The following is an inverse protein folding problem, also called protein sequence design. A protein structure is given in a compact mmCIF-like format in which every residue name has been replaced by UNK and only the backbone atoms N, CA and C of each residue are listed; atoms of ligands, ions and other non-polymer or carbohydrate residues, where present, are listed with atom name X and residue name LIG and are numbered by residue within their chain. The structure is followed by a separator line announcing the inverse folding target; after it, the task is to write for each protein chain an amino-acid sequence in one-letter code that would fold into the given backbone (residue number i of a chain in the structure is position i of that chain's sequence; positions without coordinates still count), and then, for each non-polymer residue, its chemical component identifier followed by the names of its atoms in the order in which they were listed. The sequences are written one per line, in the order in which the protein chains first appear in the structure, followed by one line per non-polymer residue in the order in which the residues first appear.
data_IF_772171515638
#
_entry.id   IF_772171515638
#
_cell.length_a   1.000
_cell.length_b   1.000
_cell.length_c   1.000
_cell.angle_alpha   90.00
_cell.angle_beta   90.00
_cell.angle_gamma   90.00
#
_symmetry.space_group_name_H-M   'P 1'
#
loop_
_entity.id
_entity.type
_entity.pdbx_description
1 polymer ?
#
# COMPACT_ATOMS: atom_id res chain seq x y z
N UNK A 1 41.40 -22.34 -17.59
CA UNK A 1 40.52 -21.83 -18.06
C UNK A 1 40.35 -20.00 -17.79
N UNK A 2 40.58 -19.11 -18.64
CA UNK A 2 40.34 -17.91 -18.43
C UNK A 2 39.36 -17.47 -17.35
N UNK A 3 40.17 -16.67 -16.29
CA UNK A 3 38.25 -16.46 -15.62
C UNK A 3 37.38 -15.31 -16.04
N UNK A 4 36.35 -14.90 -15.73
CA UNK A 4 35.23 -14.34 -16.10
C UNK A 4 36.26 -12.96 -15.79
N UNK A 5 36.04 -11.86 -17.00
CA UNK A 5 36.98 -10.36 -16.30
C UNK A 5 35.26 -9.77 -15.53
N UNK A 6 35.83 -9.25 -14.79
CA UNK A 6 35.81 -7.95 -13.59
C UNK A 6 34.88 -7.32 -14.03
N UNK A 7 33.83 -6.66 -13.95
CA UNK A 7 33.28 -7.19 -12.72
C UNK A 7 31.78 -7.74 -13.12
N UNK A 8 32.16 -8.93 -13.78
CA UNK A 8 30.91 -9.97 -14.25
C UNK A 8 30.85 -11.23 -13.26
N UNK A 9 30.17 -11.27 -12.38
CA UNK A 9 29.81 -12.27 -11.71
C UNK A 9 29.16 -13.31 -12.15
N UNK A 10 28.93 -14.81 -11.31
CA UNK A 10 28.28 -16.26 -11.78
C UNK A 10 27.70 -16.40 -10.88
N UNK A 11 26.46 -17.16 -11.19
CA UNK A 11 25.61 -17.95 -10.34
C UNK A 11 25.71 -19.51 -10.51
N UNK A 12 25.43 -20.31 -9.60
CA UNK A 12 25.49 -21.92 -10.05
C UNK A 12 24.35 -22.39 -10.07
N UNK A 13 23.74 -23.30 -11.84
CA UNK A 13 22.46 -23.78 -12.04
C UNK A 13 23.00 -25.48 -11.65
N UNK A 14 21.90 -25.77 -10.80
CA UNK A 14 21.82 -27.32 -10.68
C UNK A 14 20.43 -27.65 -11.15
N UNK A 15 20.39 -29.12 -10.42
CA UNK A 15 19.13 -29.77 -10.92
C UNK A 15 19.25 -31.86 -10.85
N UNK A 16 18.78 -31.90 -10.67
CA UNK A 16 18.40 -33.70 -11.00
C UNK A 16 17.11 -34.21 -11.30
N UNK A 17 16.95 -34.89 -12.57
CA UNK A 17 16.03 -35.42 -13.19
C UNK A 17 15.80 -36.66 -13.03
N UNK A 18 14.94 -37.51 -12.84
CA UNK A 18 14.38 -39.16 -12.58
C UNK A 18 13.25 -38.45 -13.02
N UNK A 19 13.25 -39.94 -14.16
CA UNK A 19 11.24 -40.35 -14.71
C UNK A 19 10.72 -41.50 -13.76
N UNK A 20 9.93 -41.83 -13.52
CA UNK A 20 8.97 -42.56 -13.07
C UNK A 20 8.61 -43.89 -14.32
N UNK A 21 8.66 -44.87 -14.34
CA UNK A 21 8.44 -46.13 -15.14
C UNK A 21 7.13 -46.53 -14.18
N UNK A 22 6.55 -47.34 -15.13
CA UNK A 22 5.50 -47.93 -15.38
C UNK A 22 6.72 -49.22 -14.48
N UNK A 23 5.84 -50.10 -13.39
CA UNK A 23 6.29 -50.89 -12.36
C UNK A 23 6.59 -51.55 -13.27
N UNK A 24 7.92 -52.24 -12.86
CA UNK A 24 8.81 -53.20 -13.48
C UNK A 24 8.12 -54.83 -13.15
N UNK A 25 8.79 -55.80 -13.46
CA UNK A 25 8.98 -57.31 -12.90
C UNK A 25 9.57 -56.99 -11.67
N UNK A 26 9.27 -56.07 -10.29
CA UNK A 26 9.71 -56.24 -9.15
C UNK A 26 8.75 -56.85 -8.38
N UNK A 27 9.00 -56.60 -7.32
CA UNK A 27 7.75 -57.33 -5.74
C UNK A 27 6.66 -56.15 -5.65
N UNK A 28 7.47 -54.74 -5.65
CA UNK A 28 6.76 -53.60 -5.31
C UNK A 28 5.68 -53.55 -6.54
N UNK A 29 4.58 -52.81 -5.93
CA UNK A 29 3.38 -52.51 -6.61
C UNK A 29 3.29 -50.59 -6.81
N UNK A 30 5.13 -50.28 -6.52
CA UNK A 30 5.30 -49.07 -7.13
C UNK A 30 5.96 -48.39 -8.28
N UNK A 31 5.58 -46.87 -9.00
CA UNK A 31 6.63 -46.76 -9.91
C UNK A 31 8.20 -47.21 -9.90
N UNK A 32 8.84 -47.33 -11.14
CA UNK A 32 10.28 -47.66 -11.04
C UNK A 32 10.41 -46.18 -10.79
N UNK A 33 11.80 -45.54 -10.46
CA UNK A 33 12.52 -44.58 -10.39
C UNK A 33 14.03 -44.35 -11.52
N UNK A 34 14.20 -44.04 -12.25
CA UNK A 34 15.36 -44.29 -13.51
C UNK A 34 15.98 -42.60 -13.41
N UNK A 35 17.17 -42.84 -13.31
CA UNK A 35 18.29 -41.58 -13.71
C UNK A 35 17.17 -40.99 -15.24
N UNK A 36 17.14 -39.75 -15.36
CA UNK A 36 17.06 -39.21 -16.77
C UNK A 36 18.55 -39.30 -17.32
N UNK A 37 18.45 -39.30 -18.80
CA UNK A 37 20.02 -38.93 -19.22
C UNK A 37 19.52 -37.70 -20.37
N UNK A 38 20.55 -37.42 -21.16
CA UNK A 38 19.93 -35.97 -21.70
C UNK A 38 21.26 -34.99 -21.90
N UNK A 39 20.69 -34.07 -22.45
CA UNK A 39 21.52 -32.63 -22.49
C UNK A 39 20.38 -31.61 -22.08
N UNK A 40 20.86 -30.35 -21.57
CA UNK A 40 20.37 -28.82 -20.54
C UNK A 40 20.76 -27.95 -21.62
N UNK A 41 20.40 -27.28 -22.12
CA UNK A 41 20.19 -26.16 -22.88
C UNK A 41 20.39 -24.62 -22.02
N UNK A 42 21.58 -24.03 -22.10
CA UNK A 42 21.50 -22.81 -20.98
C UNK A 42 21.70 -21.37 -22.12
N UNK A 43 20.74 -20.84 -22.94
CA UNK A 43 20.79 -19.75 -23.47
C UNK A 43 20.71 -18.14 -22.78
N UNK A 44 21.63 -17.58 -23.14
CA UNK A 44 21.05 -16.25 -22.54
C UNK A 44 20.21 -15.44 -23.80
N UNK A 45 19.19 -14.56 -23.14
CA UNK A 45 18.27 -13.99 -23.65
C UNK A 45 18.89 -12.84 -24.36
N UNK A 46 20.00 -12.66 -23.68
CA UNK A 46 20.78 -10.98 -24.03
C UNK A 46 22.53 -11.65 -25.17
N UNK A 47 22.38 -11.59 -26.31
CA UNK A 47 23.37 -11.92 -27.28
C UNK A 47 24.98 -11.83 -26.67
N UNK A 48 25.48 -10.39 -26.33
CA UNK A 48 26.67 -9.86 -25.98
C UNK A 48 26.16 -8.88 -24.69
N UNK A 49 27.18 -8.89 -24.07
CA UNK A 49 27.66 -7.77 -23.21
C UNK A 49 28.59 -6.91 -23.22
N UNK A 50 28.78 -5.71 -23.52
CA UNK A 50 29.79 -5.03 -23.33
C UNK A 50 30.43 -3.88 -22.67
N UNK A 51 31.44 -4.96 -21.68
CA UNK A 51 31.73 -4.38 -20.67
C UNK A 51 32.85 -3.44 -20.95
N UNK A 52 32.77 -1.59 -20.49
CA UNK A 52 33.55 -0.83 -20.99
C UNK A 52 34.73 -0.49 -19.92
N UNK A 53 34.53 -1.24 -18.51
CA UNK A 53 34.89 -0.88 -17.67
C UNK A 53 36.06 -2.38 -16.70
N UNK A 54 36.47 -3.02 -17.59
CA UNK A 54 36.46 -4.40 -17.64
C UNK A 54 38.03 -4.11 -17.26
N UNK A 55 38.58 -4.75 -15.91
CA UNK A 55 40.20 -5.43 -15.99
C UNK A 55 40.75 -5.53 -16.99
N UNK A 56 42.00 -4.56 -17.23
CA UNK A 56 42.46 -4.89 -18.78
C UNK A 56 42.15 -4.47 -20.00
N UNK A 57 41.03 -3.13 -19.92
CA UNK A 57 40.13 -2.94 -20.79
C UNK A 57 38.87 -3.33 -21.58
N UNK A 58 38.58 -2.43 -22.10
CA UNK A 58 36.67 -2.55 -22.55
C UNK A 58 37.02 -4.11 -23.72
N UNK A 59 36.38 -4.86 -22.92
CA UNK A 59 36.08 -6.40 -23.38
C UNK A 59 34.34 -6.21 -24.02
N UNK A 60 34.07 -7.11 -24.93
CA UNK A 60 32.94 -7.80 -25.45
C UNK A 60 32.34 -9.45 -24.87
N UNK A 61 31.46 -9.43 -23.85
CA UNK A 61 31.35 -10.74 -23.54
C UNK A 61 30.00 -11.10 -24.75
N UNK A 62 30.41 -12.38 -25.66
CA UNK A 62 29.44 -12.79 -26.00
C UNK A 62 28.66 -14.10 -25.90
N UNK A 63 27.63 -13.89 -25.41
CA UNK A 63 26.83 -14.91 -24.93
C UNK A 63 26.63 -16.24 -25.78
N UNK A 64 26.73 -17.44 -25.45
CA UNK A 64 26.26 -18.43 -26.14
C UNK A 64 25.87 -19.70 -25.61
N UNK A 65 25.06 -20.64 -26.33
CA UNK A 65 24.39 -21.71 -25.52
C UNK A 65 25.21 -22.84 -24.65
N UNK A 66 25.28 -22.17 -23.52
CA UNK A 66 25.49 -23.23 -22.55
C UNK A 66 25.31 -24.76 -22.57
N UNK A 67 25.64 -26.13 -23.16
CA UNK A 67 25.47 -27.42 -22.71
C UNK A 67 25.88 -28.18 -21.82
N UNK A 68 25.09 -28.46 -21.04
CA UNK A 68 24.80 -29.54 -20.11
C UNK A 68 24.47 -30.95 -20.28
N UNK A 69 24.89 -31.85 -19.58
CA UNK A 69 24.44 -32.82 -19.96
C UNK A 69 24.23 -33.79 -18.36
N UNK A 70 23.54 -34.78 -18.05
CA UNK A 70 23.35 -35.68 -17.18
C UNK A 70 23.72 -36.56 -17.03
N UNK A 71 24.47 -37.03 -15.48
CA UNK A 71 25.12 -38.06 -14.97
C UNK A 71 24.59 -39.21 -14.50
N UNK A 72 24.97 -40.38 -14.53
CA UNK A 72 24.61 -41.91 -13.99
C UNK A 72 23.14 -41.97 -12.98
N UNK A 73 23.29 -40.77 -11.92
CA UNK A 73 22.72 -40.56 -11.13
C UNK A 73 21.19 -39.34 -11.14
N UNK A 74 21.25 -38.61 -12.49
CA UNK A 74 20.67 -37.84 -13.11
C UNK A 74 21.08 -36.42 -13.23
N UNK A 75 22.03 -35.92 -12.22
CA UNK A 75 22.44 -34.80 -11.55
C UNK A 75 22.92 -34.36 -13.06
N UNK A 76 22.17 -32.88 -13.30
CA UNK A 76 22.91 -31.91 -13.88
C UNK A 76 24.64 -31.31 -14.00
N UNK A 77 25.38 -31.78 -14.85
CA UNK A 77 26.91 -31.77 -14.85
C UNK A 77 27.54 -31.34 -15.95
N UNK A 78 28.58 -30.65 -15.92
CA UNK A 78 29.47 -30.19 -16.97
C UNK A 78 29.86 -31.58 -17.93
N UNK A 79 29.66 -30.91 -18.94
CA UNK A 79 30.24 -32.34 -19.75
C UNK A 79 31.69 -32.61 -19.94
N UNK A 80 31.85 -33.64 -19.88
CA UNK A 80 33.55 -33.85 -19.99
C UNK A 80 33.92 -33.80 -21.58
N UNK A 81 35.34 -33.25 -22.35
CA UNK A 81 35.58 -32.97 -23.23
C UNK A 81 35.74 -34.60 -24.21
N UNK A 82 36.39 -35.52 -23.65
CA UNK A 82 36.29 -36.55 -24.62
C UNK A 82 35.06 -37.10 -24.07
N UNK A 83 33.72 -37.45 -25.15
CA UNK A 83 32.74 -38.18 -24.39
C UNK A 83 32.37 -39.30 -23.66
N UNK A 84 33.94 -40.22 -24.05
CA UNK A 84 33.59 -41.43 -23.58
C UNK A 84 33.93 -41.31 -21.81
N UNK A 85 34.57 -39.86 -21.18
CA UNK A 85 34.66 -40.42 -20.16
C UNK A 85 33.12 -39.43 -18.97
N UNK A 86 33.06 -39.95 -17.66
CA UNK A 86 31.95 -39.85 -17.44
C UNK A 86 32.13 -37.76 -17.03
N UNK A 87 30.61 -37.22 -17.22
CA UNK A 87 30.77 -36.04 -16.45
C UNK A 87 31.40 -35.49 -15.43
N UNK A 88 32.10 -34.28 -15.90
CA UNK A 88 32.64 -33.38 -14.81
C UNK A 88 31.75 -33.36 -13.33
N UNK A 89 32.12 -31.59 -13.35
CA UNK A 89 31.38 -31.49 -11.91
C UNK A 89 29.79 -31.05 -12.05
N UNK A 90 29.20 -31.55 -10.80
CA UNK A 90 27.61 -31.56 -10.90
C UNK A 90 27.35 -29.87 -10.40
N UNK A 91 26.52 -29.10 -11.22
CA UNK A 91 26.19 -27.78 -11.98
C UNK A 91 26.97 -27.62 -13.02
N UNK A 92 26.28 -26.29 -13.42
CA UNK A 92 27.07 -25.35 -14.00
C UNK A 92 27.50 -23.91 -13.13
N UNK A 93 28.35 -22.99 -13.75
CA UNK A 93 28.37 -21.55 -13.44
C UNK A 93 28.20 -20.99 -14.60
N UNK A 94 26.79 -20.40 -14.48
CA UNK A 94 26.18 -19.43 -15.91
C UNK A 94 26.75 -17.89 -15.32
N UNK A 95 26.79 -16.75 -16.60
CA UNK A 95 26.68 -15.22 -15.93
C UNK A 95 25.26 -14.80 -15.17
N UNK A 96 25.85 -13.87 -14.34
CA UNK A 96 24.73 -14.00 -13.57
C UNK A 96 23.77 -12.31 -13.84
N UNK A 97 22.33 -12.80 -13.64
CA UNK A 97 21.37 -11.96 -13.81
C UNK A 97 21.19 -10.28 -13.94
N UNK A 98 21.65 -10.14 -12.78
CA UNK A 98 21.86 -9.15 -11.70
C UNK A 98 23.32 -8.95 -11.58
N UNK A 99 24.48 -9.05 -12.15
CA UNK A 99 25.43 -8.18 -12.24
C UNK A 99 25.66 -6.78 -11.52
N UNK A 100 26.34 -6.29 -10.88
CA UNK A 100 26.00 -5.08 -10.47
C UNK A 100 27.03 -4.19 -11.18
N UNK A 101 27.85 -4.37 -12.10
CA UNK A 101 28.84 -3.88 -13.20
C UNK A 101 28.34 -4.22 -14.72
N UNK A 102 27.22 -5.08 -14.91
CA UNK A 102 26.80 -5.11 -16.31
C UNK A 102 26.05 -4.44 -17.03
N UNK A 103 26.98 -4.10 -18.26
CA UNK A 103 25.35 -2.94 -18.70
C UNK A 103 24.17 -2.88 -19.12
N UNK A 104 23.57 -4.55 -19.17
CA UNK A 104 22.43 -4.92 -19.07
C UNK A 104 22.00 -5.82 -17.53
N UNK A 105 21.25 -5.84 -16.82
CA UNK A 105 20.96 -6.15 -15.51
C UNK A 105 19.38 -6.60 -16.20
N UNK A 106 18.93 -7.87 -15.04
CA UNK A 106 17.24 -8.23 -15.42
C UNK A 106 17.10 -9.07 -16.73
N UNK A 107 18.43 -9.72 -17.33
CA UNK A 107 18.26 -10.37 -18.46
C UNK A 107 17.80 -11.79 -18.14
N UNK A 108 17.64 -13.00 -18.59
CA UNK A 108 16.88 -13.91 -18.44
C UNK A 108 17.91 -15.50 -18.94
N UNK A 109 18.09 -16.72 -18.43
CA UNK A 109 18.53 -17.60 -19.78
C UNK A 109 17.52 -18.01 -19.61
N UNK A 110 17.30 -18.68 -20.97
CA UNK A 110 16.67 -20.04 -21.37
C UNK A 110 17.26 -20.98 -21.11
N UNK A 111 16.19 -22.06 -20.55
CA UNK A 111 15.94 -23.63 -20.33
C UNK A 111 15.79 -24.77 -21.44
N UNK A 112 16.39 -25.09 -22.47
CA UNK A 112 15.88 -26.46 -23.78
C UNK A 112 16.44 -27.24 -22.90
N UNK A 113 15.04 -28.44 -22.64
CA UNK A 113 15.25 -30.06 -22.34
C UNK A 113 15.35 -30.65 -23.53
N UNK A 114 16.36 -31.52 -23.51
CA UNK A 114 16.64 -32.69 -24.14
C UNK A 114 16.61 -34.07 -24.20
N UNK A 115 16.09 -34.89 -24.03
CA UNK A 115 16.21 -36.10 -22.94
C UNK A 115 16.18 -37.29 -23.51
N UNK A 116 17.02 -38.15 -23.04
CA UNK A 116 17.22 -39.45 -23.72
C UNK A 116 15.60 -40.40 -23.59
N UNK A 117 15.49 -40.94 -24.52
CA UNK A 117 14.18 -41.70 -24.30
C UNK A 117 14.40 -43.24 -23.45
N UNK A 118 13.30 -43.57 -22.76
CA UNK A 118 13.60 -44.62 -21.17
C UNK A 118 12.52 -45.45 -21.80
N UNK A 119 12.42 -47.06 -22.33
CA UNK A 119 11.63 -47.42 -22.40
C UNK A 119 10.97 -47.07 -24.00
N UNK A 120 11.49 -46.63 -24.77
CA UNK A 120 10.57 -46.18 -25.74
C UNK A 120 10.15 -44.69 -26.12
N UNK A 121 9.74 -44.11 -24.41
CA UNK A 121 9.41 -42.50 -24.78
C UNK A 121 9.96 -41.77 -24.37
N UNK A 122 10.22 -40.44 -24.83
CA UNK A 122 10.99 -39.53 -23.94
C UNK A 122 10.58 -38.37 -23.53
N UNK A 123 11.00 -38.33 -22.04
CA UNK A 123 10.39 -37.45 -21.44
C UNK A 123 10.42 -35.96 -21.76
N UNK A 124 9.66 -35.02 -21.02
CA UNK A 124 9.66 -33.97 -21.77
C UNK A 124 8.95 -32.83 -20.78
N UNK A 125 10.19 -31.68 -20.73
CA UNK A 125 9.45 -30.55 -19.80
C UNK A 125 9.74 -29.23 -21.09
N UNK A 126 8.73 -28.69 -21.12
CA UNK A 126 8.54 -27.05 -21.54
C UNK A 126 9.44 -25.92 -21.09
N UNK A 127 10.32 -26.04 -22.68
CA UNK A 127 11.49 -25.14 -22.59
C UNK A 127 11.01 -23.75 -21.51
N UNK A 128 11.26 -22.64 -20.60
CA UNK A 128 11.21 -21.77 -19.66
C UNK A 128 12.48 -20.85 -19.65
N UNK A 129 12.15 -19.79 -19.04
CA UNK A 129 13.29 -18.78 -18.77
C UNK A 129 13.62 -19.09 -17.27
N UNK A 130 15.00 -18.88 -16.61
CA UNK A 130 15.25 -18.40 -15.07
C UNK A 130 16.09 -17.33 -15.15
N UNK A 131 16.02 -16.68 -14.25
CA UNK A 131 16.72 -15.54 -13.47
C UNK A 131 17.79 -16.15 -12.54
N UNK A 132 19.53 -16.05 -12.95
CA UNK A 132 20.46 -16.47 -12.24
C UNK A 132 21.06 -15.39 -11.34
N UNK A 133 21.09 -15.61 -9.92
CA UNK A 133 21.11 -14.37 -9.17
C UNK A 133 23.08 -14.30 -8.91
N UNK A 134 23.52 -13.30 -8.54
CA UNK A 134 25.10 -13.25 -8.80
C UNK A 134 25.53 -14.03 -7.12
N UNK A 135 26.43 -14.68 -7.00
CA UNK A 135 26.77 -15.65 -5.96
C UNK A 135 25.62 -16.92 -5.67
N UNK A 136 24.45 -16.70 -6.21
CA UNK A 136 22.98 -17.65 -5.87
C UNK A 136 23.11 -19.20 -6.46
N UNK A 137 21.97 -20.01 -6.16
CA UNK A 137 22.33 -20.94 -6.89
C UNK A 137 20.51 -21.33 -7.50
N UNK A 138 20.44 -21.68 -8.17
CA UNK A 138 19.30 -22.11 -8.80
C UNK A 138 19.02 -23.18 -9.26
N UNK A 139 18.11 -24.45 -8.76
CA UNK A 139 17.80 -25.71 -9.18
C UNK A 139 16.54 -25.90 -9.95
N UNK A 140 16.71 -26.23 -10.92
CA UNK A 140 15.88 -26.35 -12.14
C UNK A 140 14.96 -27.57 -11.72
N UNK A 141 14.70 -28.19 -10.56
CA UNK A 141 13.86 -28.97 -10.51
C UNK A 141 12.73 -27.86 -9.97
N UNK A 142 13.55 -27.03 -8.87
CA UNK A 142 12.28 -25.97 -8.13
C UNK A 142 12.53 -24.41 -8.46
N UNK A 143 13.04 -24.37 -9.81
CA UNK A 143 12.91 -22.88 -10.28
C UNK A 143 11.88 -22.26 -11.11
N UNK A 144 11.63 -20.97 -9.78
CA UNK A 144 10.42 -20.57 -10.67
C UNK A 144 10.48 -19.60 -12.08
N UNK A 145 10.09 -20.31 -12.85
CA UNK A 145 9.43 -19.76 -14.00
C UNK A 145 9.32 -18.23 -14.08
N UNK A 146 10.54 -17.61 -15.10
CA UNK A 146 10.28 -16.19 -14.58
C UNK A 146 9.96 -15.95 -16.71
N UNK A 147 8.65 -14.59 -16.65
CA UNK A 147 8.76 -14.26 -18.32
C UNK A 147 10.63 -14.25 -19.01
N UNK A 148 10.46 -13.93 -20.24
CA UNK A 148 11.10 -14.06 -20.97
C UNK A 148 12.14 -12.68 -21.16
N UNK A 149 13.54 -11.82 -21.02
CA UNK A 149 13.67 -10.31 -20.78
C UNK A 149 14.74 -10.93 -21.21
N UNK A 150 15.11 -9.53 -22.36
CA UNK A 150 16.74 -9.81 -22.56
C UNK A 150 17.75 -8.57 -21.69
N UNK A 151 17.12 -8.00 -20.79
CA UNK A 151 17.27 -7.47 -19.63
C UNK A 151 17.28 -5.90 -20.04
N UNK A 152 17.40 -4.72 -18.92
CA UNK A 152 17.13 -3.88 -18.78
C UNK A 152 18.86 -3.01 -19.01
N UNK A 153 18.86 -2.05 -20.45
CA UNK A 153 20.42 -1.47 -20.19
C UNK A 153 20.49 -0.09 -19.27
N UNK A 154 21.57 -0.51 -18.52
CA UNK A 154 21.89 1.22 -18.12
C UNK A 154 21.61 2.27 -18.63
N UNK A 155 21.40 2.50 -19.93
CA UNK A 155 21.27 3.64 -20.48
C UNK A 155 19.46 4.35 -20.73
N UNK A 156 18.50 2.81 -20.52
CA UNK A 156 17.17 2.55 -20.40
C UNK A 156 16.64 2.99 -18.84
N UNK A 157 17.18 2.90 -18.16
CA UNK A 157 17.07 3.21 -16.41
C UNK A 157 17.27 4.23 -16.41
N UNK A 158 18.65 4.94 -16.55
CA UNK A 158 18.96 6.43 -16.28
C UNK A 158 17.52 6.97 -17.55
N UNK A 159 17.12 6.70 -18.20
CA UNK A 159 16.12 7.51 -19.24
C UNK A 159 15.00 7.61 -18.57
N UNK A 160 14.84 6.24 -17.58
CA UNK A 160 13.36 6.22 -16.99
C UNK A 160 13.15 7.25 -15.82
N UNK A 161 14.12 7.01 -14.89
CA UNK A 161 14.74 8.33 -14.14
C UNK A 161 14.70 9.72 -14.58
N UNK A 162 14.98 9.98 -15.48
CA UNK A 162 15.17 11.07 -16.24
C UNK A 162 13.35 11.39 -16.28
N UNK A 163 12.80 10.67 -17.01
CA UNK A 163 11.32 10.91 -17.19
C UNK A 163 10.56 10.81 -16.16
N UNK A 164 11.51 10.50 -14.87
CA UNK A 164 10.77 10.23 -13.31
C UNK A 164 10.56 11.64 -12.89
N UNK A 165 11.77 12.23 -13.08
CA UNK A 165 12.04 13.35 -12.65
C UNK A 165 11.54 14.74 -13.35
N UNK A 166 11.55 14.68 -14.65
CA UNK A 166 10.55 15.52 -15.06
C UNK A 166 9.34 15.45 -14.89
N UNK A 167 8.74 14.83 -14.90
CA UNK A 167 7.39 14.35 -14.28
C UNK A 167 7.02 15.14 -12.79
N UNK A 168 7.82 14.75 -12.23
CA UNK A 168 7.57 15.24 -10.80
C UNK A 168 7.96 16.99 -10.75
N UNK A 169 8.85 17.55 -11.56
CA UNK A 169 8.94 19.03 -11.68
C UNK A 169 7.44 19.47 -12.26
N UNK A 170 7.13 18.59 -13.34
CA UNK A 170 5.58 19.19 -13.95
C UNK A 170 4.70 19.22 -12.84
N UNK A 171 4.83 17.90 -11.97
CA UNK A 171 3.55 18.13 -10.75
C UNK A 171 3.74 18.94 -9.82
N UNK A 172 4.77 19.23 -9.59
CA UNK A 172 5.10 20.41 -8.43
C UNK A 172 4.64 21.99 -9.06
N UNK A 173 4.82 22.46 -10.36
CA UNK A 173 4.69 23.29 -11.31
C UNK A 173 3.06 23.54 -11.04
N UNK A 174 2.64 22.50 -11.30
CA UNK A 174 0.50 22.26 -11.00
C UNK A 174 0.31 22.59 -9.97
N UNK A 175 0.84 22.19 -8.97
CA UNK A 175 0.71 22.21 -7.79
C UNK A 175 0.85 23.46 -7.22
N UNK A 176 1.87 24.39 -7.56
CA UNK A 176 1.62 25.93 -7.34
C UNK A 176 1.06 26.76 -8.13
N UNK A 177 1.04 26.78 -9.26
CA UNK A 177 0.02 27.08 -9.83
C UNK A 177 -1.83 27.59 -9.27
N UNK A 178 -1.94 25.84 -8.87
CA UNK A 178 -3.42 25.48 -8.54
C UNK A 178 -3.35 26.67 -7.11
N UNK A 179 -2.19 26.73 -6.09
CA UNK A 179 -1.88 27.21 -4.61
C UNK A 179 -2.26 29.18 -5.28
N UNK A 180 -1.48 29.30 -6.14
CA UNK A 180 -1.74 31.05 -7.07
C UNK A 180 -3.22 31.10 -7.28
N UNK A 181 -4.02 30.25 -7.89
CA UNK A 181 -5.00 30.30 -8.30
C UNK A 181 -6.25 30.89 -7.38
N UNK A 182 -6.03 29.86 -5.78
CA UNK A 182 -6.61 29.81 -4.47
C UNK A 182 -6.30 31.27 -3.79
N UNK A 183 -5.66 31.84 -4.05
CA UNK A 183 -5.03 32.94 -3.55
C UNK A 183 -5.29 33.85 -3.77
N UNK A 184 -5.51 34.07 -5.41
CA UNK A 184 -6.45 34.86 -6.11
C UNK A 184 -7.85 35.25 -6.09
N UNK A 185 -8.25 34.07 -5.60
CA UNK A 185 -9.84 33.62 -5.18
C UNK A 185 -10.24 34.16 -4.01
N UNK A 186 -9.52 34.20 -2.82
CA UNK A 186 -9.48 34.75 -1.41
C UNK A 186 -10.28 36.32 -1.56
N UNK A 187 -8.68 37.12 -2.65
CA UNK A 187 -8.37 37.94 -2.83
C UNK A 187 -9.68 38.53 -3.83
N UNK A 188 -10.01 37.92 -4.82
CA UNK A 188 -11.79 38.44 -5.35
C UNK A 188 -13.01 38.82 -4.13
N UNK A 189 -12.61 37.44 -3.31
CA UNK A 189 -14.14 37.34 -2.36
C UNK A 189 -13.68 38.70 -1.06
N UNK A 190 -12.94 38.53 -0.81
CA UNK A 190 -12.58 39.90 -0.08
C UNK A 190 -13.18 41.41 -0.67
N UNK A 191 -12.73 41.15 -1.90
CA UNK A 191 -12.98 42.79 -2.88
C UNK A 191 -14.34 42.83 -2.97
N UNK A 192 -14.97 41.64 -2.92
CA UNK A 192 -16.60 41.67 -3.12
C UNK A 192 -17.25 41.66 -1.56
N UNK A 193 -16.76 41.30 -0.57
CA UNK A 193 -17.78 41.51 0.48
C UNK A 193 -17.38 43.36 0.71
N UNK A 194 -16.27 43.57 0.65
CA UNK A 194 -15.77 44.93 0.95
C UNK A 194 -17.02 45.82 0.48
N UNK A 195 -16.91 45.48 -1.56
CA UNK A 195 -18.21 46.26 -2.45
C UNK A 195 -19.35 46.25 -1.72
N UNK A 196 -19.84 45.19 -1.52
CA UNK A 196 -21.55 44.97 -0.87
C UNK A 196 -21.29 45.82 0.48
N UNK A 197 -20.13 45.91 1.71
CA UNK A 197 -20.81 46.80 2.70
C UNK A 197 -20.55 47.98 2.20
N UNK A 198 -19.34 48.69 0.89
CA UNK A 198 -19.68 50.00 0.87
C UNK A 198 -21.11 50.46 0.24
N UNK A 199 -21.54 49.94 -0.76
CA UNK A 199 -23.34 49.69 -1.24
C UNK A 199 -23.79 49.90 -0.06
N UNK A 200 -23.88 49.31 0.85
CA UNK A 200 -24.84 48.71 1.90
C UNK A 200 -24.84 50.28 2.98
N UNK A 201 -23.73 50.62 2.93
CA UNK A 201 -23.31 52.34 4.10
C UNK A 201 -23.44 53.32 3.05
N UNK A 202 -23.82 52.82 1.82
CA UNK A 202 -24.27 54.24 0.74
C UNK A 202 -25.57 54.19 0.77
N UNK A 203 -26.20 53.73 0.63
CA UNK A 203 -28.23 53.14 0.59
C UNK A 203 -28.42 53.66 1.91
N UNK A 204 -27.92 53.24 3.23
CA UNK A 204 -27.96 53.97 4.48
C UNK A 204 -27.93 55.23 4.50
N UNK A 205 -26.69 55.79 4.02
CA UNK A 205 -26.66 57.37 3.67
C UNK A 205 -27.94 58.07 3.24
N UNK A 206 -27.90 57.27 2.15
CA UNK A 206 -28.88 57.75 0.94
C UNK A 206 -30.74 57.69 1.72
N UNK A 207 -31.13 57.07 2.50
CA UNK A 207 -32.39 56.85 3.30
C UNK A 207 -32.46 57.95 4.49
N UNK A 208 -31.05 57.72 5.30
CA UNK A 208 -31.31 58.60 6.06
C UNK A 208 -31.06 60.16 5.61
N UNK A 209 -30.39 60.46 4.29
CA UNK A 209 -31.26 62.45 3.33
C UNK A 209 -32.28 61.82 3.08
N UNK A 210 -32.90 61.14 2.86
CA UNK A 210 -34.45 60.94 1.87
C UNK A 210 -35.28 61.22 3.28
N UNK A 211 -34.86 60.57 4.24
CA UNK A 211 -35.85 60.45 5.52
C UNK A 211 -35.40 62.12 6.22
N UNK A 212 -34.62 62.50 6.39
CA UNK A 212 -34.66 63.87 6.61
C UNK A 212 -35.01 65.37 5.66
N UNK A 213 -35.55 65.32 4.06
CA UNK A 213 -35.99 66.05 3.10
C UNK A 213 -37.54 65.41 3.36
N UNK A 214 -37.80 64.46 3.71
CA UNK A 214 -38.90 63.93 4.05
C UNK A 214 -39.75 64.76 5.04
N UNK A 215 -38.89 64.98 6.24
CA UNK A 215 -39.21 65.76 7.55
C UNK A 215 -39.25 67.55 7.01
N UNK A 216 -38.36 67.81 6.34
CA UNK A 216 -38.49 69.06 5.97
C UNK A 216 -39.71 69.12 5.19
N UNK A 217 -40.03 68.54 4.20
CA UNK A 217 -40.92 68.32 3.43
C UNK A 217 -42.72 68.37 4.13
N UNK A 218 -42.43 67.88 5.18
CA UNK A 218 -43.56 67.26 5.90
C UNK A 218 -44.01 68.62 6.69
N UNK A 219 -42.88 69.67 6.82
CA UNK A 219 -43.10 70.76 7.47
C UNK A 219 -43.47 71.87 6.69
N UNK A 220 -43.33 72.10 5.19
CA UNK A 220 -43.77 72.61 4.41
C UNK A 220 -45.11 72.29 3.76
N UNK A 221 -45.14 71.00 3.59
CA UNK A 221 -46.60 70.79 3.27
C UNK A 221 -48.05 70.86 4.14
N UNK A 222 -47.76 70.99 4.79
CA UNK A 222 -48.92 71.89 6.22
C UNK A 222 -49.48 73.22 5.27
N UNK A 223 -48.90 73.22 4.28
CA UNK A 223 -49.01 75.14 3.46
C UNK A 223 -50.19 74.52 2.42
N UNK A 224 -50.20 73.03 1.75
CA UNK A 224 -50.84 73.32 0.05
C UNK A 224 -51.32 72.35 -0.50
N UNK A 225 -52.01 72.09 -0.96
CA UNK A 225 -53.19 70.67 -1.56
C UNK A 225 -52.24 70.15 -3.24
N UNK A 226 -51.63 71.01 -3.62
CA UNK A 226 -51.10 70.24 -4.88
C UNK A 226 -49.53 69.31 -4.06
N UNK A 227 -49.20 69.30 -2.48
CA UNK A 227 -48.33 68.35 -1.90
C UNK A 227 -49.30 67.03 -1.97
N UNK A 228 -50.17 66.98 -1.73
CA UNK A 228 -51.33 65.93 -1.95
C UNK A 228 -50.75 64.34 -2.88
N UNK A 229 -50.96 64.66 -4.01
CA UNK A 229 -50.47 64.42 -5.09
C UNK A 229 -48.89 63.65 -5.38
N UNK A 230 -47.98 64.80 -4.95
CA UNK A 230 -47.00 64.58 -4.49
C UNK A 230 -46.34 63.76 -3.62
N UNK A 231 -47.42 63.74 -2.23
CA UNK A 231 -46.97 63.10 -1.83
C UNK A 231 -47.68 61.57 -1.83
N UNK A 232 -48.38 61.03 -2.53
CA UNK A 232 -49.67 59.87 -3.09
C UNK A 232 -48.13 59.49 -3.73
N UNK A 233 -47.87 60.28 -5.01
CA UNK A 233 -46.68 59.32 -5.62
C UNK A 233 -45.23 59.30 -4.77
N UNK A 234 -44.66 60.22 -3.85
CA UNK A 234 -43.75 59.91 -2.66
C UNK A 234 -44.36 58.78 -2.12
N UNK A 235 -45.32 58.35 -1.98
CA UNK A 235 -45.81 57.41 -0.93
C UNK A 235 -45.58 56.15 -2.14
N UNK A 236 -46.08 56.13 -2.96
CA UNK A 236 -46.16 54.59 -3.41
C UNK A 236 -44.35 54.31 -3.63
N UNK A 237 -43.49 55.15 -4.30
CA UNK A 237 -41.87 55.30 -4.07
C UNK A 237 -41.57 54.38 -2.77
N UNK A 238 -41.72 55.23 -1.65
CA UNK A 238 -41.48 54.94 -0.23
C UNK A 238 -41.80 53.71 -0.02
N UNK A 239 -42.76 52.87 -0.43
CA UNK A 239 -43.50 51.51 -0.39
C UNK A 239 -42.61 51.30 -1.17
N UNK A 240 -42.18 51.27 -2.53
CA UNK A 240 -41.31 50.49 -3.27
C UNK A 240 -39.71 50.16 -2.65
N UNK A 241 -39.59 51.39 -2.46
CA UNK A 241 -37.87 51.31 -1.36
C UNK A 241 -37.91 50.43 0.04
N UNK A 242 -38.79 50.48 0.31
CA UNK A 242 -39.40 49.61 2.00
C UNK A 242 -39.57 48.42 1.43
N UNK A 243 -39.87 48.08 0.09
CA UNK A 243 -40.05 46.62 -0.42
C UNK A 243 -38.92 46.32 -1.14
N UNK A 244 -38.09 47.20 -1.67
CA UNK A 244 -36.65 46.18 -2.23
C UNK A 244 -35.52 46.39 -0.61
N UNK A 245 -35.93 47.55 -0.02
CA UNK A 245 -34.97 47.20 1.25
C UNK A 245 -35.43 45.81 2.01
N UNK A 246 -36.36 45.49 2.06
CA UNK A 246 -37.17 44.54 2.73
C UNK A 246 -36.12 43.42 1.96
N UNK A 247 -36.70 43.25 0.53
CA UNK A 247 -35.93 42.17 -0.38
C UNK A 247 -34.78 42.25 0.17
N UNK A 248 -33.89 43.04 -0.27
CA UNK A 248 -32.01 43.28 -0.52
C UNK A 248 -31.86 42.56 1.81
N UNK A 249 -32.69 42.61 2.60
CA UNK A 249 -32.56 42.15 3.97
C UNK A 249 -32.69 40.98 3.89
N UNK A 250 -33.93 40.17 3.40
CA UNK A 250 -33.97 39.10 3.40
C UNK A 250 -33.03 38.53 2.28
N UNK A 251 -32.36 38.94 1.45
CA UNK A 251 -31.40 37.90 0.55
C UNK A 251 -29.86 38.31 1.77
N UNK A 252 -29.96 38.96 2.31
CA UNK A 252 -28.79 39.65 3.32
C UNK A 252 -28.88 38.14 4.25
N UNK A 253 -29.81 38.22 4.87
CA UNK A 253 -29.63 37.08 5.86
C UNK A 253 -30.33 35.41 5.17
N UNK A 254 -30.64 35.36 4.06
CA UNK A 254 -30.36 33.98 3.23
C UNK A 254 -28.51 33.66 2.89
N UNK A 255 -28.06 34.75 2.60
CA UNK A 255 -26.51 34.87 2.47
C UNK A 255 -26.04 34.70 3.33
N UNK A 256 -26.22 35.08 4.82
CA UNK A 256 -25.70 34.24 6.36
C UNK A 256 -25.81 33.37 6.60
N UNK A 257 -27.08 32.65 6.08
CA UNK A 257 -27.59 31.54 6.59
C UNK A 257 -27.16 30.72 5.70
N UNK A 258 -26.45 30.51 4.52
CA UNK A 258 -26.15 29.47 3.48
C UNK A 258 -24.29 29.94 3.88
N UNK A 259 -23.70 31.00 4.14
CA UNK A 259 -22.67 30.77 5.04
C UNK A 259 -22.46 30.16 6.36
N UNK A 260 -23.29 30.43 7.49
CA UNK A 260 -23.21 29.39 8.40
C UNK A 260 -23.50 27.99 8.09
N UNK A 261 -23.93 27.36 6.87
CA UNK A 261 -24.58 26.32 6.92
C UNK A 261 -23.35 25.46 6.08
N UNK A 262 -22.03 26.57 5.65
CA UNK A 262 -20.99 26.07 4.99
C UNK A 262 -19.96 25.93 5.81
N UNK A 263 -19.60 26.77 6.67
CA UNK A 263 -19.21 26.92 8.11
C UNK A 263 -19.05 25.99 8.84
N UNK A 264 -20.90 25.50 8.95
CA UNK A 264 -21.10 23.90 10.09
C UNK A 264 -20.58 22.86 9.19
N UNK A 265 -20.48 23.04 7.96
CA UNK A 265 -20.17 21.58 7.08
C UNK A 265 -18.51 21.48 6.82
N UNK A 266 -17.77 22.30 7.70
CA UNK A 266 -16.57 22.52 7.76
C UNK A 266 -16.04 20.67 8.73
N UNK A 267 -15.08 20.17 8.09
CA UNK A 267 -14.64 18.78 8.95
C UNK A 267 -14.22 19.07 10.17
N UNK A 268 -14.73 18.55 10.79
CA UNK A 268 -13.98 18.50 12.53
C UNK A 268 -12.92 17.51 12.31
N UNK A 269 -11.86 17.49 12.68
CA UNK A 269 -10.80 16.74 12.99
C UNK A 269 -10.88 16.61 14.52
N UNK A 270 -10.72 15.28 15.37
CA UNK A 270 -10.68 14.97 16.78
C UNK A 270 -9.38 14.34 17.32
N UNK A 271 -8.71 14.58 17.98
CA UNK A 271 -7.34 13.48 17.97
C UNK A 271 -7.45 12.82 19.38
N UNK A 272 -8.50 13.54 20.72
CA UNK A 272 -8.36 12.92 21.76
C UNK A 272 -8.19 11.31 22.20
N UNK A 273 -8.64 10.74 21.19
CA UNK A 273 -8.51 9.10 21.28
C UNK A 273 -8.10 8.37 19.93
N UNK A 274 -7.52 8.85 19.38
CA UNK A 274 -6.68 8.71 17.92
C UNK A 274 -7.13 9.72 16.78
N UNK A 275 -6.58 9.46 15.99
CA UNK A 275 -7.17 10.68 14.61
C UNK A 275 -8.96 9.94 14.16
N UNK A 276 -9.74 10.94 14.20
CA UNK A 276 -11.00 10.83 14.06
C UNK A 276 -11.07 12.53 12.92
N UNK A 277 -12.60 11.72 12.16
CA UNK A 277 -12.73 13.16 11.43
C UNK A 277 -14.33 12.89 11.23
N UNK A 278 -14.97 14.17 11.19
CA UNK A 278 -16.24 14.15 11.27
C UNK A 278 -16.77 15.27 10.03
N UNK A 279 -17.91 14.81 9.26
CA UNK A 279 -18.39 15.81 9.16
C UNK A 279 -19.89 16.00 9.85
N UNK A 280 -20.40 17.10 9.27
CA UNK A 280 -21.81 17.38 9.47
C UNK A 280 -22.90 16.67 8.48
N UNK A 281 -23.65 15.96 8.61
CA UNK A 281 -24.65 15.89 7.81
C UNK A 281 -26.03 17.01 7.34
N UNK A 282 -26.72 16.59 6.71
CA UNK A 282 -27.74 18.11 6.61
C UNK A 282 -28.38 18.25 7.56
N UNK A 283 -28.73 17.30 9.06
CA UNK A 283 -29.14 17.72 10.14
C UNK A 283 -28.39 18.04 11.05
N UNK A 284 -27.27 18.67 10.82
CA UNK A 284 -26.16 19.21 11.52
C UNK A 284 -25.43 17.68 12.63
N UNK A 285 -25.59 16.63 12.61
CA UNK A 285 -25.14 15.73 13.33
C UNK A 285 -24.22 15.16 12.71
N UNK A 286 -22.68 14.81 13.88
CA UNK A 286 -21.37 14.86 13.14
C UNK A 286 -21.42 13.49 12.11
N UNK A 287 -21.19 13.59 11.23
CA UNK A 287 -21.23 11.97 10.78
C UNK A 287 -19.34 11.25 10.77
N UNK A 288 -19.03 10.15 11.21
CA UNK A 288 -17.40 9.48 11.27
C UNK A 288 -17.37 8.99 10.09
N UNK A 289 -16.01 9.73 9.15
CA UNK A 289 -15.82 9.61 8.17
C UNK A 289 -14.53 8.91 8.14
N UNK A 290 -13.76 9.25 9.02
CA UNK A 290 -12.33 8.67 9.17
C UNK A 290 -12.07 8.32 10.68
N UNK A 291 -11.56 7.44 11.40
CA UNK A 291 -11.55 7.08 12.36
C UNK A 291 -10.24 5.97 12.62
N UNK A 292 -8.97 6.54 13.23
CA UNK A 292 -7.60 5.47 13.66
C UNK A 292 -7.34 5.66 14.71
N UNK A 293 -7.08 4.95 15.44
CA UNK A 293 -6.38 4.84 16.30
C UNK A 293 -5.07 5.55 17.37
N UNK A 294 -3.94 4.83 16.45
CA UNK A 294 -2.85 4.78 16.06
C UNK A 294 -2.27 3.30 16.73
N UNK A 295 -1.28 3.05 16.41
CA UNK A 295 -0.89 1.75 17.19
C UNK A 295 -0.57 1.54 18.64
N UNK A 296 -1.45 1.01 19.44
CA UNK A 296 -1.45 1.04 20.75
C UNK A 296 -0.38 -0.35 21.42
N UNK A 297 0.56 0.28 21.85
CA UNK A 297 1.73 -1.19 22.46
C UNK A 297 0.70 -1.66 23.85
N UNK A 298 0.01 -2.73 23.90
CA UNK A 298 -0.93 -2.94 25.03
C UNK A 298 -0.20 -4.29 25.70
N UNK A 299 1.01 -4.32 25.68
CA UNK A 299 2.10 -4.95 26.38
C UNK A 299 1.94 -5.43 28.13
N UNK A 300 1.77 -4.23 28.78
CA UNK A 300 1.30 -4.27 29.86
C UNK A 300 -0.13 -4.84 30.08
N UNK A 301 -1.14 -5.34 29.15
CA UNK A 301 -1.92 -5.97 29.49
C UNK A 301 -1.38 -7.31 29.49
N UNK A 302 -0.56 -7.89 29.57
CA UNK A 302 -0.06 -9.29 29.61
C UNK A 302 -0.51 -9.47 31.14
N UNK A 303 -1.12 -11.10 31.35
CA UNK A 303 -1.49 -11.73 32.58
C UNK A 303 -0.45 -12.76 32.99
N UNK A 304 0.07 -12.98 34.20
CA UNK A 304 0.64 -14.55 34.03
C UNK A 304 -0.23 -15.36 34.31
N UNK A 305 0.22 -16.70 33.35
CA UNK A 305 1.47 -17.06 33.56
C UNK A 305 2.15 -16.63 31.66
N UNK A 306 1.54 -15.93 31.32
CA UNK A 306 2.21 -14.91 29.94
C UNK A 306 3.09 -14.16 30.03
N UNK A 307 3.94 -14.07 29.19
CA UNK A 307 5.22 -13.01 28.74
C UNK A 307 5.34 -12.87 27.11
N UNK A 308 6.28 -11.74 27.29
CA UNK A 308 7.27 -11.40 25.86
C UNK A 308 8.27 -11.83 25.67
N UNK A 309 8.81 -13.29 24.69
CA UNK A 309 10.42 -13.31 24.81
C UNK A 309 11.09 -12.08 24.07
N UNK A 310 12.15 -12.38 23.20
CA UNK A 310 12.88 -11.46 23.10
C UNK A 310 12.43 -10.65 21.69
N UNK A 311 12.27 -9.54 21.57
CA UNK A 311 11.64 -8.67 20.14
C UNK A 311 9.99 -8.71 20.18
N UNK A 312 9.77 -9.67 20.92
CA UNK A 312 8.06 -9.35 21.49
C UNK A 312 7.29 -8.33 21.60
N UNK A 313 6.25 -8.39 21.36
CA UNK A 313 5.18 -7.66 21.25
C UNK A 313 3.71 -7.98 21.47
N UNK A 314 2.85 -6.87 20.99
CA UNK A 314 0.94 -7.48 21.77
C UNK A 314 0.65 -5.50 21.49
N UNK A 315 0.48 -5.65 20.55
CA UNK A 315 0.10 -4.39 19.70
C UNK A 315 -1.39 -4.43 18.73
N UNK A 316 -2.16 -3.13 19.05
CA UNK A 316 -3.42 -3.25 19.03
C UNK A 316 -3.70 -1.81 18.04
N UNK A 317 -4.81 -1.60 17.11
CA UNK A 317 -5.28 -0.72 16.11
C UNK A 317 -6.48 -1.22 15.52
N UNK A 318 -7.99 0.26 16.05
CA UNK A 318 -8.89 0.19 15.63
C UNK A 318 -8.81 1.05 14.27
N UNK A 319 -9.35 0.68 13.44
CA UNK A 319 -9.68 1.55 11.79
C UNK A 319 -10.70 0.98 11.51
N UNK A 320 -11.74 2.36 11.47
CA UNK A 320 -13.49 2.19 11.84
C UNK A 320 -14.05 1.21 12.46
N UNK A 321 -14.81 0.22 12.01
CA UNK A 321 -15.15 -0.97 12.76
C UNK A 321 -14.36 -1.89 13.06
N UNK A 322 -12.82 -2.17 12.43
CA UNK A 322 -12.05 -3.12 12.53
C UNK A 322 -11.04 -3.00 13.33
N UNK A 323 -10.92 -4.30 14.06
CA UNK A 323 -10.14 -4.11 15.01
C UNK A 323 -9.11 -5.03 14.70
N UNK A 324 -7.66 -4.63 14.96
CA UNK A 324 -6.17 -5.26 14.52
C UNK A 324 -5.72 -5.60 15.31
N UNK A 325 -5.50 -7.16 16.21
CA UNK A 325 -4.47 -6.96 17.15
C UNK A 325 -3.15 -8.24 16.70
N UNK A 326 -1.70 -7.41 16.60
CA UNK A 326 -0.57 -7.92 16.03
C UNK A 326 0.16 -8.50 17.39
N UNK A 327 0.99 -9.69 17.31
CA UNK A 327 1.77 -10.28 18.23
C UNK A 327 2.98 -10.98 17.42
N UNK A 328 4.02 -10.96 18.22
CA UNK A 328 4.92 -11.90 18.22
C UNK A 328 5.37 -12.39 20.23
N UNK A 329 6.26 -13.76 19.65
CA UNK A 329 6.78 -14.23 20.69
C UNK A 329 6.18 -14.25 21.95
N UNK A 330 5.12 -14.26 21.91
CA UNK A 330 3.66 -14.50 23.49
C UNK A 330 3.94 -16.20 23.50
N UNK A 331 4.45 -16.36 24.63
CA UNK A 331 4.55 -17.39 25.75
C UNK A 331 4.17 -17.41 26.98
N UNK A 332 3.87 -18.89 27.16
CA UNK A 332 3.23 -19.36 28.48
C UNK A 332 3.00 -20.61 28.39
N UNK A 333 3.18 -21.11 30.08
CA UNK A 333 2.46 -22.68 30.25
C UNK A 333 1.62 -22.50 31.21
N UNK A 334 1.11 -24.01 30.10
CA UNK A 334 -0.66 -24.36 30.59
C UNK A 334 -1.49 -24.22 29.53
N UNK A 335 -2.96 -24.77 29.55
CA UNK A 335 -3.88 -24.99 28.19
C UNK A 335 -4.88 -23.88 28.95
N UNK A 336 -5.64 -23.18 28.25
CA UNK A 336 -6.94 -22.30 28.59
C UNK A 336 -6.52 -21.26 29.80
N UNK A 337 -5.20 -21.01 29.50
CA UNK A 337 -4.77 -19.72 30.23
C UNK A 337 -5.26 -17.50 29.52
N UNK A 338 -5.42 -17.13 30.42
CA UNK A 338 -6.45 -16.06 29.92
C UNK A 338 -4.90 -15.27 29.64
N UNK A 339 -5.02 -14.46 28.50
CA UNK A 339 -3.18 -13.76 28.04
C UNK A 339 -3.78 -12.44 28.57
N UNK A 340 -4.83 -11.82 28.83
CA UNK A 340 -5.17 -10.39 29.04
C UNK A 340 -5.86 -10.68 30.33
N UNK A 341 -5.27 -9.40 31.34
CA UNK A 341 -5.36 -9.14 33.11
C UNK A 341 -6.95 -8.70 32.65
N UNK A 342 -7.30 -7.92 32.10
CA UNK A 342 -8.40 -6.48 31.51
C UNK A 342 -9.57 -7.06 30.61
N UNK A 343 -8.89 -7.69 29.61
CA UNK A 343 -9.18 -7.71 28.46
C UNK A 343 -8.83 -6.37 28.01
N UNK A 344 -9.53 -6.81 26.13
CA UNK A 344 -9.17 -5.62 25.33
C UNK A 344 -10.43 -4.11 25.86
N UNK A 345 -10.13 -3.44 25.85
CA UNK A 345 -10.90 -2.28 26.46
C UNK A 345 -12.11 -2.22 25.74
N UNK A 346 -13.35 -1.48 26.42
CA UNK A 346 -14.11 -1.05 25.56
C UNK A 346 -13.65 0.08 24.21
N UNK A 347 -14.38 -0.24 23.13
CA UNK A 347 -14.12 0.19 21.96
C UNK A 347 -13.01 -0.21 21.04
N UNK A 348 -12.83 -1.55 21.73
CA UNK A 348 -11.97 -2.75 20.62
C UNK A 348 -12.26 -4.03 20.99
N UNK A 349 -13.43 -4.17 21.36
CA UNK A 349 -14.23 -5.86 21.72
C UNK A 349 -15.07 -6.21 21.03
N UNK A 350 -14.37 -7.44 20.21
CA UNK A 350 -15.55 -8.16 19.38
C UNK A 350 -16.70 -8.20 19.43
N UNK A 351 -17.55 -8.53 18.34
CA UNK A 351 -19.28 -8.63 18.47
C UNK A 351 -19.61 -9.22 18.86
N UNK A 352 -18.84 -10.84 18.52
CA UNK A 352 -18.57 -12.14 18.80
C UNK A 352 -17.54 -12.40 18.97
N UNK A 353 -17.58 -13.76 19.49
CA UNK A 353 -16.55 -14.37 19.80
C UNK A 353 -15.94 -14.92 18.93
N UNK A 354 -13.97 -14.50 18.55
CA UNK A 354 -13.22 -14.89 17.70
C UNK A 354 -12.45 -16.03 17.72
N UNK A 355 -12.12 -17.02 16.63
CA UNK A 355 -10.91 -18.07 17.10
C UNK A 355 -10.12 -17.80 15.62
N UNK A 356 -8.91 -17.54 16.59
CA UNK A 356 -7.62 -17.64 15.20
C UNK A 356 -6.60 -18.01 15.37
N UNK A 357 -5.81 -19.24 14.29
CA UNK A 357 -5.11 -20.32 14.38
C UNK A 357 -4.11 -19.77 14.64
N UNK A 358 -3.16 -20.22 15.42
CA UNK A 358 -1.93 -20.01 16.11
C UNK A 358 -0.73 -20.55 15.31
N UNK A 359 -0.36 -20.21 15.25
CA UNK A 359 1.40 -20.85 14.63
C UNK A 359 2.67 -20.70 15.16
N UNK A 360 3.15 -22.23 16.15
CA UNK A 360 4.12 -22.51 16.83
C UNK A 360 5.39 -21.92 15.90
N UNK A 361 6.34 -21.74 16.63
CA UNK A 361 7.83 -21.22 15.92
C UNK A 361 8.18 -22.51 15.25
N UNK A 362 8.04 -23.73 15.79
CA UNK A 362 8.36 -25.08 15.02
C UNK A 362 7.34 -25.36 13.81
N UNK A 363 7.03 -24.39 13.36
CA UNK A 363 6.33 -24.57 12.02
C UNK A 363 4.91 -25.28 11.87
N UNK A 364 4.52 -25.95 13.36
CA UNK A 364 2.68 -26.31 13.59
C UNK A 364 2.04 -25.84 14.01
N UNK A 365 0.65 -25.81 13.71
CA UNK A 365 0.01 -24.94 14.24
C UNK A 365 -0.50 -25.96 15.75
N UNK A 366 -0.43 -24.98 16.42
CA UNK A 366 -0.43 -25.06 18.15
C UNK A 366 -1.42 -24.94 18.68
N UNK A 367 -2.43 -23.79 18.22
CA UNK A 367 -3.33 -23.74 19.12
C UNK A 367 -4.51 -22.78 18.50
N UNK A 368 -5.17 -22.20 19.35
CA UNK A 368 -6.06 -21.17 18.88
C UNK A 368 -5.90 -19.89 19.71
N UNK A 369 -5.94 -18.43 19.47
CA UNK A 369 -6.26 -17.57 20.10
C UNK A 369 -7.36 -16.80 19.74
N UNK A 370 -7.98 -17.00 21.21
CA UNK A 370 -9.77 -16.74 21.26
C UNK A 370 -9.45 -15.19 21.70
N UNK A 371 -10.26 -14.19 21.31
CA UNK A 371 -11.42 -13.08 21.39
C UNK A 371 -12.62 -13.17 21.77
N UNK A 372 -12.96 -13.11 23.40
CA UNK A 372 -14.57 -13.18 23.79
C UNK A 372 -15.16 -12.32 22.97
N UNK A 373 -15.93 -12.04 23.76
CA UNK A 373 -17.08 -10.45 23.34
C UNK A 373 -17.04 -9.67 24.72
N UNK A 374 -16.90 -10.06 25.70
CA UNK A 374 -16.28 -9.52 26.85
C UNK A 374 -14.52 -8.49 26.66
N UNK A 375 -13.68 -9.07 25.06
CA UNK A 375 -12.45 -8.81 25.16
C UNK A 375 -11.86 -9.75 25.86
N UNK A 376 -12.02 -10.44 26.85
CA UNK A 376 -10.78 -11.44 27.11
C UNK A 376 -9.95 -12.23 26.17
N UNK A 377 -8.75 -12.25 26.37
CA UNK A 377 -7.77 -12.98 25.07
C UNK A 377 -7.28 -14.05 25.65
N UNK A 378 -7.70 -15.09 25.45
CA UNK A 378 -7.15 -16.49 25.88
C UNK A 378 -6.61 -17.21 24.62
N UNK A 379 -5.54 -18.28 25.06
CA UNK A 379 -5.49 -19.31 24.19
C UNK A 379 -5.76 -20.91 24.47
N UNK A 380 -6.73 -21.18 23.66
CA UNK A 380 -7.30 -22.78 23.95
C UNK A 380 -6.41 -24.32 23.77
N UNK A 381 -5.20 -24.22 23.84
CA UNK A 381 -3.96 -24.71 23.83
C UNK A 381 -3.13 -24.43 24.33
N UNK A 382 -1.78 -25.55 24.73
CA UNK A 382 -0.65 -24.76 24.92
C UNK A 382 0.17 -23.76 23.60
N UNK A 383 0.09 -22.64 23.71
CA UNK A 383 1.11 -21.86 22.65
C UNK A 383 2.31 -21.87 23.16
N UNK A 384 3.34 -22.75 22.60
CA UNK A 384 4.96 -22.21 22.88
C UNK A 384 5.08 -21.45 21.74
N UNK A 385 5.53 -20.29 21.96
CA UNK A 385 6.69 -19.56 21.16
C UNK A 385 6.10 -19.63 19.57
N UNK A 386 5.63 -18.06 19.19
CA UNK A 386 4.96 -17.79 18.37
C UNK A 386 6.55 -17.34 17.76
N UNK A 387 7.10 -17.50 17.72
CA UNK A 387 8.65 -16.79 16.76
C UNK A 387 8.40 -15.91 15.51
N UNK A 388 7.17 -15.94 14.85
CA UNK A 388 6.32 -15.38 13.67
C UNK A 388 5.55 -14.02 14.25
N UNK A 389 5.65 -12.82 13.49
CA UNK A 389 4.25 -12.09 14.17
C UNK A 389 3.28 -12.53 13.33
N UNK A 390 2.12 -12.63 13.67
CA UNK A 390 0.61 -12.98 13.16
C UNK A 390 -0.21 -11.73 14.25
N UNK A 391 -1.09 -11.89 13.27
CA UNK A 391 -2.10 -10.89 13.49
C UNK A 391 -3.61 -11.47 13.69
N UNK A 392 -4.60 -10.73 14.20
CA UNK A 392 -5.94 -11.19 14.23
C UNK A 392 -6.64 -10.10 13.81
N UNK A 393 -8.20 -10.01 12.89
CA UNK A 393 -8.37 -8.96 12.78
C UNK A 393 -10.22 -9.34 13.33
N UNK A 394 -10.99 -8.41 13.69
CA UNK A 394 -12.67 -8.41 13.75
C UNK A 394 -12.94 -7.24 13.80
N UNK A 395 -14.31 -7.53 13.48
CA UNK A 395 -15.40 -6.18 13.66
C UNK A 395 -15.83 -6.24 14.95
N UNK A 396 -15.49 -4.63 15.28
CA UNK A 396 -16.17 -4.09 17.01
C UNK A 396 -17.78 -2.89 16.46
N UNK A 397 -18.91 -3.31 17.46
CA UNK A 397 -19.95 -2.55 17.44
C UNK A 397 -19.67 -1.81 18.54
N UNK A 398 -18.56 -1.64 19.62
CA UNK A 398 -18.86 -1.03 20.43
C UNK A 398 -18.11 0.76 19.89
N UNK A 399 -18.77 1.84 20.66
CA UNK A 399 -18.54 3.21 20.67
C UNK A 399 -16.91 3.59 20.61
N UNK A 400 -16.41 4.23 19.93
CA UNK A 400 -15.25 4.96 19.52
C UNK A 400 -14.89 5.24 21.26
N UNK A 401 -13.49 4.36 21.41
CA UNK A 401 -12.84 4.97 23.05
C UNK A 401 -12.76 6.31 23.38
N UNK A 402 -13.09 6.32 24.72
CA UNK A 402 -12.50 7.75 24.76
C UNK A 402 -11.37 7.53 25.60
N UNK A 403 -10.84 6.39 25.90
CA UNK A 403 -9.16 6.72 25.81
C UNK A 403 -8.23 5.74 25.43
N UNK A 404 -7.13 5.47 25.04
CA UNK A 404 -6.24 4.77 24.56
C UNK A 404 -5.75 3.73 25.59
N UNK A 405 -6.04 2.64 25.09
CA UNK A 405 -4.91 1.61 25.87
C UNK A 405 -3.73 1.68 25.72
N UNK A 406 -2.48 1.13 26.54
CA UNK A 406 -1.10 1.05 26.20
C UNK A 406 -0.25 2.46 25.96
N UNK A 407 0.93 2.38 25.67
CA UNK A 407 1.17 3.20 24.95
C UNK A 407 1.69 3.47 23.24
N UNK A 408 1.47 4.67 22.87
CA UNK A 408 1.75 4.45 21.40
C UNK A 408 3.18 4.11 20.98
N UNK A 409 3.26 3.24 19.77
CA UNK A 409 4.32 2.16 19.77
C UNK A 409 5.21 2.31 18.69
#
# INVERSE_FOLDING_TARGET
MTDLPAPLLTGLVTGRFIAALIDGADSGAEPDVVPAAGKITLTPDVPYLPLAEAEGGAVTVIGGPVVVVLDAEGYLSTPHTDPAQPPMARGVRVLATDSPGAPVTGFTWKVDYSFAPINGRTPTIPSHAIAVPAGGQVDLTTAVKVPSSPGVGIPQVEDAARRAAESAAVAMGAAQEAATAAEAAVEASAGAVAGVADAAASASSSAAAAAAAAGSASTAASTSTLAKAAADAAKADAASAVGAATTAASAATAAANSAATATAAAARVDTTAGRRVYVKDTTGADQLVYSHTGIRNIAGFIASPWSLGAGGFLRLVREGNTVTLTWRALTASGTNTTITTNGVPAGFRPTTGQTFPVRLATGAWGGALNVDIGGQIFCSTEAQNTGNAMAAQWQTTDPWPTTLPGATA
#
